data_IF_516371242480
#
_entry.id   IF_516371242480
#
_cell.length_a   1.000
_cell.length_b   1.000
_cell.length_c   1.000
_cell.angle_alpha   90.00
_cell.angle_beta   90.00
_cell.angle_gamma   90.00
#
_symmetry.space_group_name_H-M   'P 1'
#
loop_
_entity.id
_entity.type
_entity.pdbx_description
1 polymer ?
#
# COMPACT_ATOMS: atom_id res chain seq x y z
N UNK A 1 26.92 3.88 -12.33
CA UNK A 1 25.97 4.82 -12.67
C UNK A 1 25.47 4.90 -13.79
N UNK A 2 24.03 4.54 -14.12
CA UNK A 2 23.63 4.59 -15.72
C UNK A 2 22.38 4.09 -15.14
N UNK A 3 21.50 5.39 -15.52
CA UNK A 3 19.59 5.39 -15.17
C UNK A 3 18.78 4.78 -16.10
N UNK A 4 18.53 3.77 -15.89
CA UNK A 4 16.86 3.17 -16.13
C UNK A 4 16.39 2.19 -15.48
N UNK A 5 16.61 1.44 -14.31
CA UNK A 5 16.67 0.11 -13.31
C UNK A 5 15.42 0.11 -12.98
N UNK A 6 14.84 1.95 -12.13
CA UNK A 6 14.62 1.74 -11.03
C UNK A 6 12.85 2.13 -10.84
N UNK A 7 12.43 1.85 -11.71
CA UNK A 7 10.52 2.12 -12.05
C UNK A 7 9.58 1.35 -11.59
N UNK A 8 10.05 0.12 -11.57
CA UNK A 8 8.93 -0.91 -10.77
C UNK A 8 8.82 -0.86 -9.42
N UNK A 9 9.67 -0.56 -8.70
CA UNK A 9 9.65 -0.13 -7.47
C UNK A 9 8.32 1.31 -7.11
N UNK A 10 8.54 1.55 -7.86
CA UNK A 10 8.08 3.08 -7.77
C UNK A 10 6.38 2.95 -7.28
N UNK A 11 5.87 1.55 -7.80
CA UNK A 11 3.88 2.23 -7.51
C UNK A 11 3.50 2.01 -5.63
N UNK A 12 4.06 1.03 -5.32
CA UNK A 12 4.05 0.43 -3.64
C UNK A 12 4.90 1.60 -3.19
N UNK A 13 6.12 2.54 -3.74
CA UNK A 13 6.68 3.60 -3.49
C UNK A 13 6.20 5.02 -3.62
N UNK A 14 5.38 5.24 -4.91
CA UNK A 14 4.51 6.58 -4.75
C UNK A 14 3.42 7.03 -4.20
N UNK A 15 2.23 5.64 -3.69
CA UNK A 15 1.23 6.33 -2.49
C UNK A 15 2.11 5.87 -1.29
N UNK A 16 2.93 5.67 -1.02
CA UNK A 16 3.34 5.78 0.40
C UNK A 16 4.77 6.61 0.38
N UNK A 17 5.25 7.62 -1.13
CA UNK A 17 6.51 8.60 -0.59
C UNK A 17 6.14 10.05 -1.37
N UNK A 18 4.79 10.17 -1.83
CA UNK A 18 4.81 11.28 -2.65
C UNK A 18 4.27 12.86 -1.41
N UNK A 19 4.39 12.20 -0.20
CA UNK A 19 4.61 13.09 0.94
C UNK A 19 5.83 13.36 1.01
N UNK A 20 6.85 13.32 0.06
CA UNK A 20 8.66 13.96 0.38
C UNK A 20 8.70 15.09 -0.47
N UNK A 21 7.64 16.12 -0.51
CA UNK A 21 8.39 17.26 -0.95
C UNK A 21 9.29 17.28 0.01
N UNK A 22 10.88 18.42 0.04
CA UNK A 22 11.48 18.01 0.75
C UNK A 22 11.36 18.65 2.47
N UNK A 23 10.71 17.28 3.06
CA UNK A 23 10.64 17.64 4.67
C UNK A 23 11.70 16.58 4.79
N UNK A 24 12.40 17.56 5.71
CA UNK A 24 13.43 16.56 6.60
C UNK A 24 12.40 15.69 7.53
N UNK A 25 11.76 14.31 7.09
CA UNK A 25 11.44 13.70 8.36
C UNK A 25 12.16 12.94 8.99
N UNK A 26 12.00 13.57 10.40
CA UNK A 26 12.66 13.15 11.26
C UNK A 26 11.69 11.52 11.55
N UNK A 27 12.81 10.90 12.65
CA UNK A 27 11.83 9.16 12.83
C UNK A 27 10.36 9.64 13.89
N UNK A 28 9.85 9.13 13.50
CA UNK A 28 8.12 9.28 14.04
C UNK A 28 8.77 9.49 16.11
N UNK A 29 9.63 9.01 16.59
CA UNK A 29 10.00 9.33 17.92
C UNK A 29 10.87 10.59 17.94
N UNK A 30 10.67 11.42 16.97
CA UNK A 30 11.45 12.60 17.27
C UNK A 30 10.71 13.82 16.59
N UNK A 31 11.07 14.81 17.26
CA UNK A 31 10.29 15.80 17.08
C UNK A 31 11.30 16.83 16.37
N UNK A 32 10.75 17.63 15.34
CA UNK A 32 10.98 18.24 14.31
C UNK A 32 10.61 19.70 14.33
N UNK A 33 11.96 20.51 14.59
CA UNK A 33 12.05 21.81 15.12
C UNK A 33 11.14 22.87 13.31
N UNK A 34 11.10 23.93 13.87
CA UNK A 34 10.53 24.84 12.97
C UNK A 34 11.51 24.89 11.48
N UNK A 35 12.55 24.63 11.81
CA UNK A 35 13.85 25.37 10.73
C UNK A 35 14.00 23.98 10.40
N UNK A 36 13.83 22.69 10.76
CA UNK A 36 13.65 21.14 10.02
C UNK A 36 14.39 20.53 10.95
N UNK A 37 15.35 21.31 11.96
CA UNK A 37 16.50 19.86 13.13
C UNK A 37 15.30 18.83 13.67
N UNK A 38 15.77 17.96 13.87
CA UNK A 38 15.22 16.90 14.92
C UNK A 38 15.96 16.72 16.26
N UNK A 39 15.24 16.54 17.04
CA UNK A 39 15.54 16.67 18.59
C UNK A 39 14.26 15.25 18.77
N UNK A 40 15.57 14.61 20.08
CA UNK A 40 14.55 13.68 20.55
C UNK A 40 13.31 13.75 21.15
N UNK A 41 12.15 13.00 21.17
CA UNK A 41 10.95 13.11 22.04
C UNK A 41 11.45 13.53 23.48
N UNK A 42 12.73 13.09 24.49
CA UNK A 42 12.91 13.60 25.41
C UNK A 42 13.21 15.02 25.85
N UNK A 43 13.44 15.68 24.66
CA UNK A 43 14.31 17.19 24.36
C UNK A 43 13.10 17.95 24.03
N UNK A 44 12.02 17.97 23.90
CA UNK A 44 10.41 18.48 23.40
C UNK A 44 9.71 18.46 24.88
N UNK A 45 9.94 20.15 25.48
CA UNK A 45 9.17 20.28 26.59
C UNK A 45 9.94 20.01 27.63
N UNK A 46 11.07 20.55 28.10
CA UNK A 46 12.03 19.95 28.82
C UNK A 46 12.96 20.71 29.75
N UNK A 47 12.18 22.29 29.36
CA UNK A 47 12.70 23.67 29.82
C UNK A 47 14.30 23.87 29.03
N UNK A 48 14.48 23.71 28.09
CA UNK A 48 16.02 23.70 27.73
C UNK A 48 15.60 23.70 25.88
N UNK A 49 16.21 24.81 25.54
CA UNK A 49 16.39 25.31 24.39
C UNK A 49 17.19 24.00 23.41
N UNK A 50 16.50 23.10 23.00
CA UNK A 50 17.13 22.40 22.05
C UNK A 50 16.68 22.64 20.58
N UNK A 51 15.31 23.42 20.20
CA UNK A 51 15.61 23.90 18.43
C UNK A 51 15.86 25.36 18.71
N UNK A 52 15.84 25.90 17.52
CA UNK A 52 15.92 27.70 17.68
C UNK A 52 15.22 28.17 17.90
N UNK A 53 14.93 29.13 18.47
CA UNK A 53 14.57 30.05 18.93
C UNK A 53 13.42 29.51 20.31
N UNK A 54 13.73 28.92 20.80
CA UNK A 54 12.90 27.92 21.86
C UNK A 54 11.80 27.47 21.29
N UNK A 55 11.48 27.09 20.33
CA UNK A 55 10.26 26.38 19.22
C UNK A 55 9.69 25.09 19.67
N UNK A 56 10.76 24.24 20.36
CA UNK A 56 10.06 23.24 21.48
C UNK A 56 9.67 23.57 22.79
N UNK A 57 10.22 24.82 23.38
CA UNK A 57 9.40 24.86 24.32
C UNK A 57 7.64 25.84 24.16
N UNK A 58 7.97 26.39 23.33
CA UNK A 58 6.95 27.40 23.02
C UNK A 58 5.58 26.64 23.26
N UNK A 59 5.56 25.96 22.82
CA UNK A 59 4.09 25.18 23.07
C UNK A 59 3.46 23.97 24.17
N UNK A 60 4.17 24.57 25.27
CA UNK A 60 4.39 23.47 26.34
C UNK A 60 3.60 24.47 27.72
N UNK A 61 3.41 25.20 27.43
CA UNK A 61 2.70 25.72 28.47
C UNK A 61 2.06 27.32 27.93
N UNK A 62 0.59 27.21 26.86
CA UNK A 62 -0.07 27.65 26.66
C UNK A 62 -1.16 27.89 27.31
N UNK A 63 -1.83 29.54 27.31
CA UNK A 63 -3.52 29.57 27.55
C UNK A 63 -4.49 29.11 26.59
N UNK A 64 -5.71 29.26 27.43
CA UNK A 64 -6.83 29.11 26.55
C UNK A 64 -6.87 29.45 25.28
N UNK A 65 -6.24 30.51 25.28
CA UNK A 65 -6.67 31.76 23.89
C UNK A 65 -5.52 31.09 22.85
N UNK A 66 -4.93 30.69 23.17
CA UNK A 66 -3.29 30.55 22.00
C UNK A 66 -3.76 28.83 21.38
N UNK A 67 -4.21 29.31 19.93
CA UNK A 67 -3.95 28.23 19.16
C UNK A 67 -2.99 27.62 19.06
N UNK A 68 -3.21 26.14 18.28
CA UNK A 68 -2.17 25.26 18.32
C UNK A 68 -1.61 25.40 16.61
N UNK A 69 -0.11 24.97 16.52
CA UNK A 69 -0.01 24.80 14.86
C UNK A 69 -0.62 24.21 14.17
N UNK A 70 -0.81 23.89 13.18
CA UNK A 70 -1.51 23.43 11.97
C UNK A 70 -0.76 22.05 11.79
N UNK A 71 -1.62 20.86 12.07
CA UNK A 71 -0.66 19.55 12.44
C UNK A 71 -0.49 19.25 13.83
N UNK A 72 -1.23 20.11 14.54
CA UNK A 72 -1.09 19.66 15.75
C UNK A 72 -2.25 19.38 16.11
N UNK A 73 -2.07 19.17 17.53
CA UNK A 73 -3.61 18.24 18.28
C UNK A 73 -3.30 19.17 19.93
N UNK A 74 -4.38 19.55 20.70
CA UNK A 74 -4.02 20.16 22.08
C UNK A 74 -4.31 19.40 22.82
N UNK A 75 -3.95 19.32 23.89
CA UNK A 75 -4.25 18.69 25.44
C UNK A 75 -5.46 19.10 25.68
N UNK A 76 -6.32 17.99 26.46
CA UNK A 76 -7.87 18.07 27.14
C UNK A 76 -7.70 19.18 28.25
N UNK A 77 -6.82 19.10 29.06
CA UNK A 77 -6.11 20.52 29.75
C UNK A 77 -5.99 21.81 29.06
N UNK A 78 -6.15 22.12 27.90
CA UNK A 78 -5.72 22.87 27.24
C UNK A 78 -4.30 23.82 28.00
N UNK A 79 -3.19 22.93 27.95
CA UNK A 79 -1.49 23.13 28.63
C UNK A 79 -1.12 23.48 27.61
N UNK A 80 -0.78 22.23 26.72
CA UNK A 80 0.11 22.38 25.90
C UNK A 80 -0.69 21.88 24.56
N UNK A 81 -0.07 22.06 23.54
CA UNK A 81 0.16 21.41 22.08
C UNK A 81 1.10 20.34 22.05
N UNK A 82 0.55 19.36 21.04
CA UNK A 82 1.85 18.25 20.58
C UNK A 82 1.24 17.78 19.24
N UNK A 83 2.40 17.44 18.44
CA UNK A 83 2.52 17.00 17.35
C UNK A 83 0.91 15.87 16.85
N UNK A 84 0.19 15.88 16.03
CA UNK A 84 -0.68 14.81 15.81
C UNK A 84 -0.94 13.44 15.83
N UNK A 85 0.90 13.21 15.47
CA UNK A 85 1.21 11.67 15.21
C UNK A 85 1.75 11.44 16.03
N UNK A 86 1.85 12.13 17.38
CA UNK A 86 2.27 11.54 19.12
C UNK A 86 0.80 10.98 19.27
N UNK A 87 -0.33 10.83 19.15
CA UNK A 87 -1.74 11.18 19.76
C UNK A 87 -1.90 9.40 19.54
N UNK A 88 -2.10 8.92 20.68
CA UNK A 88 -2.79 7.46 20.93
C UNK A 88 -1.24 6.23 20.13
N UNK A 89 0.26 6.66 20.72
CA UNK A 89 1.32 6.23 20.34
C UNK A 89 2.06 5.17 21.51
N UNK A 90 0.89 5.65 22.77
CA UNK A 90 1.39 4.62 23.82
C UNK A 90 2.55 5.89 24.82
N UNK A 91 3.03 6.62 24.08
CA UNK A 91 3.44 7.36 25.16
C UNK A 91 2.71 8.57 25.88
N UNK A 92 2.75 8.78 26.76
CA UNK A 92 1.61 10.00 27.91
C UNK A 92 3.06 11.53 27.45
N UNK A 93 2.46 12.40 26.68
CA UNK A 93 3.33 13.61 26.27
C UNK A 93 1.96 14.54 27.00
N UNK A 94 1.05 14.57 26.99
CA UNK A 94 -0.26 15.45 27.60
C UNK A 94 0.26 15.41 29.76
N UNK A 95 -0.17 16.35 30.44
CA UNK A 95 -0.16 15.85 31.45
C UNK A 95 -1.20 14.92 32.22
N UNK A 96 -2.37 15.50 31.48
CA UNK A 96 -3.69 15.20 31.93
C UNK A 96 -3.50 13.46 31.08
N UNK A 97 -2.69 13.66 30.36
CA UNK A 97 -3.02 12.31 29.63
C UNK A 97 -3.93 11.74 28.55
N UNK A 98 -4.32 13.23 28.58
CA UNK A 98 -5.88 13.15 27.17
C UNK A 98 -5.08 13.07 25.82
N UNK A 99 -3.91 12.66 25.34
CA UNK A 99 -3.33 12.64 24.22
C UNK A 99 -3.42 10.75 23.74
N UNK A 100 -3.52 10.13 25.05
CA UNK A 100 -3.65 8.57 25.34
C UNK A 100 -5.28 8.39 25.63
N UNK A 101 -5.54 9.16 25.90
CA UNK A 101 -7.47 8.80 26.24
C UNK A 101 -8.43 8.90 24.91
N UNK A 102 -9.52 8.22 25.11
CA UNK A 102 -10.34 8.17 24.12
C UNK A 102 -9.37 7.68 22.77
N UNK A 103 -8.64 6.91 22.63
CA UNK A 103 -8.32 6.47 21.69
C UNK A 103 -8.81 4.91 21.38
N UNK A 104 -9.86 4.87 19.87
CA UNK A 104 -10.66 4.04 19.83
C UNK A 104 -9.61 3.13 19.51
N UNK A 105 -10.13 1.74 19.13
CA UNK A 105 -9.32 0.35 18.96
C UNK A 105 -8.37 0.49 17.34
N UNK A 106 -7.77 1.45 17.37
CA UNK A 106 -7.32 1.96 15.82
C UNK A 106 -6.12 2.72 16.02
N UNK A 107 -5.89 3.15 16.62
CA UNK A 107 -4.70 4.49 16.76
C UNK A 107 -3.02 4.05 17.14
N UNK A 108 -3.00 2.99 18.15
CA UNK A 108 -1.52 2.60 18.32
C UNK A 108 -1.28 1.61 18.69
N UNK A 109 -0.13 0.49 18.15
CA UNK A 109 -0.11 -0.76 18.34
C UNK A 109 -1.18 -1.52 18.73
N UNK A 110 -2.06 -2.17 17.35
CA UNK A 110 -2.97 -3.20 17.66
C UNK A 110 -2.28 -4.46 18.15
N UNK A 111 -2.33 -4.52 19.82
CA UNK A 111 -1.77 -5.44 20.27
C UNK A 111 -1.86 -6.87 19.88
N UNK A 112 -2.62 -7.19 18.24
CA UNK A 112 -2.95 -8.31 17.47
C UNK A 112 -2.19 -7.92 16.17
N UNK A 113 -1.97 -7.21 16.14
CA UNK A 113 -1.61 -6.75 14.29
C UNK A 113 -0.12 -7.84 13.79
N UNK A 114 1.00 -7.54 14.47
CA UNK A 114 2.11 -8.59 14.61
C UNK A 114 1.47 -9.98 14.76
N UNK A 115 0.76 -10.50 15.54
CA UNK A 115 0.43 -11.32 15.95
C UNK A 115 -0.37 -12.08 14.80
N UNK A 116 -1.40 -11.12 14.50
CA UNK A 116 -2.01 -11.50 12.91
C UNK A 116 -0.53 -11.75 11.65
N UNK A 117 0.44 -10.97 11.38
CA UNK A 117 1.30 -11.05 10.79
C UNK A 117 2.09 -12.31 10.67
N UNK A 118 2.38 -13.05 12.24
CA UNK A 118 2.89 -13.91 12.73
C UNK A 118 2.21 -15.40 12.26
N UNK A 119 1.04 -15.01 12.55
CA UNK A 119 0.00 -16.26 12.40
C UNK A 119 0.02 -16.96 10.88
N UNK A 120 0.02 -15.56 10.46
CA UNK A 120 -0.47 -15.92 8.93
C UNK A 120 1.08 -16.31 8.37
N UNK A 121 2.06 -15.88 8.18
CA UNK A 121 2.97 -16.47 8.35
C UNK A 121 3.66 -17.88 8.97
N UNK A 122 3.61 -18.25 9.79
CA UNK A 122 3.53 -19.09 10.43
C UNK A 122 2.31 -20.42 9.32
N UNK A 123 1.22 -20.00 9.48
CA UNK A 123 0.19 -20.97 8.75
C UNK A 123 1.02 -21.30 7.29
N UNK A 124 1.30 -20.37 6.48
CA UNK A 124 2.05 -20.64 5.07
C UNK A 124 2.81 -21.47 5.26
N UNK A 125 3.66 -21.25 6.15
CA UNK A 125 5.06 -22.08 6.56
C UNK A 125 4.85 -23.59 6.72
N UNK A 126 3.13 -23.77 7.66
CA UNK A 126 2.92 -25.19 7.72
C UNK A 126 2.12 -25.98 6.22
N UNK A 127 1.61 -25.06 5.29
CA UNK A 127 1.06 -25.58 4.04
C UNK A 127 2.43 -25.48 3.25
N UNK A 128 3.30 -25.29 3.68
CA UNK A 128 4.88 -25.91 2.64
C UNK A 128 4.49 -27.52 2.83
N UNK A 129 4.75 -28.50 1.45
CA UNK A 129 5.24 -29.54 1.48
C UNK A 129 6.41 -30.05 1.99
N UNK A 130 7.10 -31.22 2.92
CA UNK A 130 7.94 -31.34 3.23
C UNK A 130 8.55 -32.54 2.32
N UNK A 131 10.05 -32.42 1.98
CA UNK A 131 10.47 -33.87 1.31
C UNK A 131 10.14 -33.39 -0.06
N UNK A 132 9.52 -33.26 -0.76
CA UNK A 132 9.26 -32.54 -2.00
C UNK A 132 10.27 -31.84 -2.44
N UNK A 133 11.18 -32.30 -3.48
CA UNK A 133 12.43 -31.29 -4.31
C UNK A 133 11.56 -30.29 -5.34
N UNK A 134 10.65 -30.36 -5.80
CA UNK A 134 9.14 -29.14 -6.44
C UNK A 134 7.95 -29.06 -5.87
N UNK A 135 7.69 -27.72 -6.41
CA UNK A 135 6.43 -27.27 -5.91
C UNK A 135 5.96 -27.31 -4.68
N UNK A 136 6.97 -26.95 -3.50
CA UNK A 136 6.87 -27.14 -2.55
C UNK A 136 5.41 -26.08 -1.59
N UNK A 137 5.40 -25.06 -2.30
CA UNK A 137 4.12 -24.28 -2.06
C UNK A 137 2.78 -24.26 -3.13
N UNK A 138 2.96 -25.12 -4.08
CA UNK A 138 1.77 -25.97 -4.56
C UNK A 138 1.53 -24.90 -5.73
N UNK A 139 0.22 -25.32 -6.41
CA UNK A 139 -0.37 -24.11 -7.82
C UNK A 139 -1.05 -22.69 -7.55
N UNK A 140 -0.52 -22.19 -6.53
CA UNK A 140 -1.31 -21.31 -6.13
C UNK A 140 -0.04 -20.27 -5.27
N UNK A 141 1.14 -20.59 -5.55
CA UNK A 141 2.19 -19.97 -5.38
C UNK A 141 2.60 -18.51 -5.45
N UNK A 142 2.01 -18.35 -6.87
CA UNK A 142 2.13 -16.54 -7.16
C UNK A 142 1.07 -15.54 -6.09
N UNK A 143 -0.50 -16.19 -5.47
CA UNK A 143 -0.45 -15.62 -4.77
C UNK A 143 -0.03 -15.62 -3.03
N UNK A 144 0.59 -16.49 -2.59
CA UNK A 144 1.22 -16.56 -1.45
C UNK A 144 2.67 -16.18 -1.61
N UNK A 145 3.51 -15.68 -2.53
CA UNK A 145 4.41 -15.03 -2.43
C UNK A 145 3.86 -13.21 -2.43
N UNK A 146 2.89 -13.26 -3.24
CA UNK A 146 2.46 -11.94 -2.43
C UNK A 146 2.08 -11.24 -1.16
N UNK A 147 1.07 -12.49 -0.79
CA UNK A 147 0.81 -12.43 0.65
C UNK A 147 1.39 -12.32 1.41
N UNK A 148 2.81 -12.95 1.09
CA UNK A 148 4.17 -12.98 2.03
C UNK A 148 4.36 -11.25 2.25
N UNK A 149 4.93 -10.80 1.28
CA UNK A 149 5.04 -9.82 0.79
C UNK A 149 4.41 -8.10 1.82
N UNK A 150 3.28 -8.87 1.31
CA UNK A 150 2.05 -7.81 2.05
C UNK A 150 2.22 -8.09 3.62
N UNK A 151 2.45 -8.96 3.73
CA UNK A 151 3.02 -9.06 5.27
C UNK A 151 3.79 -8.85 5.77
N UNK A 152 5.14 -9.06 5.05
CA UNK A 152 6.14 -8.89 5.34
C UNK A 152 7.42 -8.17 4.33
N UNK A 153 7.30 -6.97 3.92
CA UNK A 153 8.24 -6.39 3.10
C UNK A 153 9.83 -7.03 2.93
N UNK A 154 10.03 -7.47 3.81
CA UNK A 154 11.59 -7.61 4.23
C UNK A 154 11.86 -9.60 3.29
N UNK A 155 10.61 -9.79 3.13
CA UNK A 155 10.72 -11.48 2.68
C UNK A 155 11.39 -11.85 1.60
N UNK A 156 11.66 -11.05 0.56
CA UNK A 156 12.36 -10.88 -0.40
C UNK A 156 13.80 -10.53 -0.60
N UNK A 157 14.45 -10.39 1.03
CA UNK A 157 15.40 -9.87 0.61
C UNK A 157 16.28 -10.59 0.20
N UNK A 158 17.92 -10.52 0.13
CA UNK A 158 18.37 -11.20 0.01
C UNK A 158 19.06 -12.24 0.82
N UNK A 159 18.79 -12.02 1.98
CA UNK A 159 19.43 -13.15 2.94
C UNK A 159 17.95 -13.61 3.70
N UNK A 160 17.15 -13.81 2.79
CA UNK A 160 15.75 -14.78 3.35
C UNK A 160 15.62 -16.36 2.49
N UNK A 161 16.08 -17.04 3.02
CA UNK A 161 16.31 -17.90 2.52
C UNK A 161 14.51 -18.56 2.02
N UNK A 162 13.32 -18.40 2.63
CA UNK A 162 12.14 -18.23 2.16
C UNK A 162 11.87 -17.79 0.91
N UNK A 163 12.18 -16.35 1.06
CA UNK A 163 11.91 -15.73 -0.55
C UNK A 163 12.73 -16.05 -1.68
N UNK A 164 14.22 -16.44 -1.50
CA UNK A 164 14.46 -17.44 -2.56
C UNK A 164 14.43 -18.62 -3.34
N UNK A 165 13.78 -19.67 -1.94
CA UNK A 165 12.93 -20.58 -2.52
C UNK A 165 11.23 -20.41 -3.46
N UNK A 166 10.84 -19.17 -2.73
CA UNK A 166 9.61 -19.01 -3.49
C UNK A 166 10.03 -18.23 -4.88
N UNK A 167 11.25 -17.80 -5.15
CA UNK A 167 11.48 -16.68 -6.44
C UNK A 167 12.08 -17.96 -7.05
N UNK A 168 12.88 -19.14 -6.87
CA UNK A 168 13.21 -20.45 -7.61
C UNK A 168 11.40 -21.03 -8.11
N UNK A 169 11.02 -21.34 -6.80
CA UNK A 169 9.85 -22.04 -7.50
C UNK A 169 9.09 -20.94 -9.11
N UNK A 170 8.63 -20.37 -8.17
CA UNK A 170 8.02 -19.19 -9.03
C UNK A 170 8.84 -19.17 -10.71
N UNK A 171 10.22 -19.03 -10.69
CA UNK A 171 10.54 -19.46 -12.17
C UNK A 171 10.42 -20.76 -12.55
N UNK A 172 10.74 -21.81 -11.78
CA UNK A 172 10.51 -22.93 -12.62
C UNK A 172 8.86 -23.42 -12.92
N UNK A 173 8.02 -22.97 -12.14
CA UNK A 173 6.51 -23.09 -12.85
C UNK A 173 6.29 -22.15 -13.46
N UNK A 174 7.07 -20.79 -13.92
CA UNK A 174 6.70 -19.81 -15.03
C UNK A 174 7.22 -20.92 -16.54
N UNK A 175 8.35 -21.00 -16.18
CA UNK A 175 9.06 -21.88 -17.16
C UNK A 175 8.22 -23.60 -18.02
N UNK A 176 7.71 -24.05 -17.04
CA UNK A 176 6.75 -24.94 -17.49
C UNK A 176 5.82 -24.87 -18.11
N UNK A 177 5.40 -23.86 -17.86
CA UNK A 177 4.00 -23.26 -18.29
C UNK A 177 4.20 -22.50 -19.90
N UNK A 178 5.31 -22.21 -19.90
CA UNK A 178 6.02 -21.56 -21.21
C UNK A 178 5.95 -22.64 -22.23
N UNK A 179 6.66 -23.91 -21.75
CA UNK A 179 7.25 -24.51 -22.25
C UNK A 179 6.15 -25.71 -22.90
N UNK A 180 4.78 -25.52 -22.45
CA UNK A 180 3.94 -26.64 -22.78
C UNK A 180 2.57 -26.41 -23.92
N UNK A 181 3.64 -25.47 -24.78
CA UNK A 181 2.78 -25.20 -26.36
C UNK A 181 1.62 -25.01 -25.78
N UNK A 182 0.97 -24.54 -24.23
CA UNK A 182 -1.06 -24.40 -24.28
C UNK A 182 -0.08 -22.89 -22.99
N UNK A 183 -0.92 -21.88 -24.19
CA UNK A 183 -0.98 -20.55 -23.80
C UNK A 183 -1.60 -20.55 -22.51
N UNK A 184 -1.16 -20.04 -21.68
CA UNK A 184 -1.70 -19.46 -20.13
C UNK A 184 -2.58 -18.69 -19.99
N UNK A 185 -3.78 -18.59 -19.14
CA UNK A 185 -4.88 -17.23 -19.46
C UNK A 185 -4.04 -16.12 -19.20
N UNK A 186 -4.79 -14.81 -19.64
CA UNK A 186 -4.16 -13.69 -19.15
C UNK A 186 -4.02 -13.54 -18.18
N UNK A 187 -5.55 -13.59 -17.18
CA UNK A 187 -5.54 -13.46 -15.46
C UNK A 187 -4.15 -14.38 -14.87
N UNK A 188 -3.61 -15.17 -15.42
CA UNK A 188 -2.98 -16.07 -14.37
C UNK A 188 -1.34 -15.74 -15.20
N UNK A 189 -1.18 -15.14 -16.13
CA UNK A 189 -0.25 -14.40 -16.75
C UNK A 189 -0.03 -12.82 -15.84
N UNK A 190 -0.92 -12.15 -15.66
CA UNK A 190 -1.06 -10.91 -14.75
C UNK A 190 -0.85 -11.19 -13.30
N UNK A 191 -1.16 -12.81 -12.92
CA UNK A 191 -0.76 -13.06 -11.21
C UNK A 191 1.06 -13.21 -11.40
N UNK A 192 1.35 -13.88 -12.32
CA UNK A 192 2.61 -13.86 -12.42
C UNK A 192 3.40 -13.02 -12.44
N UNK A 193 2.97 -12.06 -13.11
CA UNK A 193 3.72 -10.78 -13.27
C UNK A 193 3.61 -10.02 -12.01
N UNK A 194 2.22 -9.87 -11.34
CA UNK A 194 2.34 -9.28 -9.90
C UNK A 194 3.64 -10.25 -8.56
N UNK A 195 3.25 -11.24 -8.92
CA UNK A 195 4.36 -11.78 -8.21
C UNK A 195 5.62 -12.00 -8.48
N UNK A 196 6.28 -11.53 -9.77
CA UNK A 196 7.30 -11.64 -10.31
C UNK A 196 7.90 -10.01 -9.22
N UNK A 197 7.22 -9.11 -9.58
CA UNK A 197 7.01 -7.56 -9.10
C UNK A 197 7.57 -7.63 -7.77
N UNK A 198 6.97 -8.39 -6.64
CA UNK A 198 6.76 -8.56 -5.57
C UNK A 198 8.07 -9.53 -5.12
N UNK A 199 8.77 -10.16 -5.77
CA UNK A 199 9.56 -11.30 -5.41
C UNK A 199 11.15 -10.89 -6.40
N UNK A 200 10.93 -9.54 -6.57
CA UNK A 200 12.54 -8.88 -6.60
C UNK A 200 12.51 -9.23 -8.35
N UNK A 201 11.62 -9.72 -8.83
CA UNK A 201 12.09 -10.48 -9.99
C UNK A 201 11.71 -9.57 -11.41
N UNK A 202 12.22 -9.10 -12.29
CA UNK A 202 12.06 -8.77 -13.71
C UNK A 202 11.19 -9.12 -14.29
N UNK A 203 9.47 -8.92 -14.86
CA UNK A 203 8.97 -9.77 -15.95
C UNK A 203 8.94 -8.95 -17.50
N UNK A 204 9.90 -8.52 -17.68
CA UNK A 204 10.33 -7.87 -18.83
C UNK A 204 11.51 -8.15 -19.48
N UNK A 205 12.19 -9.17 -18.93
CA UNK A 205 13.73 -9.75 -19.02
C UNK A 205 13.41 -11.42 -18.31
N UNK A 206 12.29 -12.16 -18.67
CA UNK A 206 12.66 -13.36 -18.29
C UNK A 206 12.77 -14.49 -19.58
N UNK A 207 14.33 -14.55 -18.85
CA UNK A 207 14.95 -15.28 -20.22
C UNK A 207 14.60 -15.28 -21.55
N UNK A 208 14.51 -13.82 -22.12
CA UNK A 208 14.61 -13.66 -23.17
C UNK A 208 13.16 -13.04 -23.86
N UNK A 209 12.14 -13.61 -22.76
CA UNK A 209 10.14 -13.17 -23.04
C UNK A 209 10.16 -11.64 -21.91
N UNK A 210 9.54 -10.78 -22.87
CA UNK A 210 8.69 -10.00 -22.03
C UNK A 210 7.40 -10.04 -21.96
N UNK A 211 6.82 -10.71 -20.94
CA UNK A 211 5.71 -10.62 -19.85
C UNK A 211 4.82 -9.98 -20.02
N UNK A 212 5.44 -8.45 -19.59
CA UNK A 212 4.53 -7.57 -19.04
C UNK A 212 4.09 -7.17 -20.94
N UNK A 213 4.77 -7.09 -22.25
CA UNK A 213 4.27 -6.95 -23.82
C UNK A 213 3.18 -7.83 -24.20
N UNK A 214 3.26 -9.14 -23.63
CA UNK A 214 2.36 -9.97 -24.21
C UNK A 214 1.20 -9.71 -23.37
N UNK A 215 1.34 -9.44 -21.75
CA UNK A 215 0.14 -9.16 -21.32
C UNK A 215 -0.28 -7.66 -22.13
N UNK A 216 0.41 -7.41 -22.78
CA UNK A 216 -0.30 -5.44 -22.96
C UNK A 216 -1.45 -6.21 -24.16
N UNK A 217 -0.23 -6.98 -25.39
CA UNK A 217 -1.13 -7.36 -26.58
C UNK A 217 -2.52 -8.10 -26.62
N UNK A 218 -2.27 -8.81 -24.91
CA UNK A 218 -3.62 -10.08 -24.81
C UNK A 218 -5.01 -8.49 -24.19
N UNK A 219 -4.73 -8.02 -23.39
CA UNK A 219 -5.52 -7.29 -23.01
C UNK A 219 -6.19 -5.84 -24.08
N UNK A 220 -5.28 -5.52 -24.98
CA UNK A 220 -5.66 -4.45 -25.99
C UNK A 220 -6.72 -5.91 -27.50
N UNK A 221 -6.31 -6.92 -27.27
CA UNK A 221 -6.73 -7.59 -28.61
C UNK A 221 -8.42 -7.77 -28.19
N UNK A 222 -8.78 -7.36 -26.94
CA UNK A 222 -10.32 -7.61 -26.45
C UNK A 222 -10.72 -6.44 -26.39
N UNK A 223 -12.08 -6.24 -27.09
CA UNK A 223 -12.84 -5.18 -27.02
C UNK A 223 -13.62 -4.67 -26.52
N UNK A 224 -14.03 -5.49 -25.46
CA UNK A 224 -15.62 -5.46 -24.90
C UNK A 224 -15.46 -5.16 -23.01
N UNK A 225 -14.18 -6.32 -22.68
CA UNK A 225 -14.38 -5.88 -20.65
C UNK A 225 -13.02 -6.23 -20.59
N UNK A 226 -11.89 -5.73 -20.18
CA UNK A 226 -10.66 -5.96 -19.32
C UNK A 226 -10.89 -6.26 -17.87
N UNK A 227 -10.03 -7.24 -17.61
CA UNK A 227 -10.34 -7.29 -16.19
C UNK A 227 -9.12 -6.16 -15.43
N UNK A 228 -9.54 -5.58 -14.22
CA UNK A 228 -9.00 -4.21 -14.32
C UNK A 228 -8.14 -4.62 -13.22
N UNK A 229 -8.03 -5.69 -12.87
CA UNK A 229 -6.66 -6.59 -12.16
C UNK A 229 -5.48 -6.50 -13.30
N UNK A 230 -5.78 -6.90 -14.84
CA UNK A 230 -4.25 -6.56 -15.73
C UNK A 230 -4.24 -5.74 -16.03
N UNK A 231 -4.95 -4.48 -16.11
CA UNK A 231 -4.44 -3.36 -16.40
C UNK A 231 -3.91 -2.67 -15.27
N UNK A 232 -4.30 -2.99 -13.61
CA UNK A 232 -3.41 -2.84 -12.26
C UNK A 232 -1.78 -3.43 -12.19
N UNK A 233 -1.85 -4.59 -12.79
CA UNK A 233 -0.22 -5.13 -13.08
C UNK A 233 0.13 -4.37 -14.46
N UNK A 234 -0.25 -4.07 -15.51
CA UNK A 234 0.13 -3.67 -16.41
C UNK A 234 0.97 -2.57 -15.75
N UNK A 235 0.26 -1.51 -15.09
CA UNK A 235 0.61 -0.09 -14.32
C UNK A 235 1.26 -0.48 -13.16
N UNK A 236 1.04 -1.28 -12.30
CA UNK A 236 2.36 -1.56 -11.55
C UNK A 236 3.81 -1.90 -12.29
N UNK A 237 3.82 -2.49 -13.76
CA UNK A 237 4.79 -2.89 -14.06
C UNK A 237 5.71 -1.59 -15.35
N UNK A 238 5.08 -0.44 -14.75
CA UNK A 238 5.85 0.55 -15.18
C UNK A 238 5.25 0.38 -16.57
N UNK A 239 4.39 -0.21 -17.25
CA UNK A 239 3.84 -0.32 -18.95
C UNK A 239 3.52 1.38 -19.08
N UNK A 240 3.62 1.42 -20.56
CA UNK A 240 3.04 2.53 -21.09
C UNK A 240 1.42 2.64 -20.75
N UNK A 241 0.82 3.57 -20.09
CA UNK A 241 -0.42 3.59 -19.60
C UNK A 241 -1.49 4.58 -20.47
N UNK A 242 -2.26 4.58 -21.07
CA UNK A 242 -2.87 5.17 -21.88
C UNK A 242 -4.36 5.64 -21.65
N UNK A 243 -5.23 6.71 -22.32
CA UNK A 243 -6.43 6.91 -21.57
C UNK A 243 -7.38 6.33 -22.16
N UNK A 244 -7.33 4.76 -22.63
CA UNK A 244 -8.26 3.85 -23.19
C UNK A 244 -7.71 2.82 -21.89
N UNK A 245 -6.71 2.99 -21.39
CA UNK A 245 -6.82 1.82 -20.13
C UNK A 245 -7.62 2.68 -19.23
N UNK A 246 -7.51 3.98 -18.78
CA UNK A 246 -8.59 4.88 -18.13
C UNK A 246 -9.70 4.69 -18.49
N UNK A 247 -10.56 4.54 -19.69
CA UNK A 247 -11.78 4.17 -20.08
C UNK A 247 -12.00 3.02 -19.64
N UNK A 248 -11.01 1.99 -20.04
CA UNK A 248 -11.67 0.68 -19.83
C UNK A 248 -11.93 0.00 -18.25
N UNK A 249 -11.12 0.76 -17.63
CA UNK A 249 -11.52 0.69 -16.01
C UNK A 249 -12.75 1.23 -15.31
N UNK A 250 -13.15 2.43 -16.49
CA UNK A 250 -13.67 3.31 -16.04
C UNK A 250 -15.51 3.20 -16.50
N UNK A 251 -15.41 2.36 -17.56
CA UNK A 251 -16.49 1.69 -18.06
C UNK A 251 -17.44 1.45 -18.02
N UNK A 252 -16.94 0.43 -16.94
CA UNK A 252 -18.12 -0.72 -16.00
C UNK A 252 -18.89 0.48 -15.22
N UNK A 253 -18.52 1.04 -14.44
CA UNK A 253 -18.52 1.92 -13.69
C UNK A 253 -19.36 3.42 -14.28
N UNK A 254 -19.07 3.56 -15.21
CA UNK A 254 -19.90 4.64 -16.27
C UNK A 254 -21.42 4.11 -16.99
N UNK A 255 -21.93 2.59 -16.71
CA UNK A 255 -22.84 2.47 -17.77
C UNK A 255 -24.19 2.24 -16.76
N UNK A 256 -24.10 3.02 -15.79
CA UNK A 256 -25.02 3.43 -14.73
C UNK A 256 -25.77 1.78 -14.51
N UNK A 257 -25.53 0.45 -14.75
CA UNK A 257 -26.53 -0.18 -14.90
C UNK A 257 -26.34 -2.16 -14.77
N UNK A 258 -25.28 -2.26 -13.43
CA UNK A 258 -25.02 -2.98 -13.07
C UNK A 258 -24.86 -2.90 -11.88
N UNK A 259 -25.29 -4.45 -10.69
CA UNK A 259 -25.03 -4.37 -9.31
C UNK A 259 -23.57 -4.76 -9.73
N UNK A 260 -22.28 -3.90 -9.75
CA UNK A 260 -21.12 -3.49 -10.01
C UNK A 260 -20.10 -4.76 -8.63
N UNK A 261 -20.10 -5.53 -8.97
CA UNK A 261 -19.51 -6.78 -8.14
C UNK A 261 -18.37 -5.95 -7.40
N UNK A 262 -18.22 -5.58 -5.64
CA UNK A 262 -17.86 -5.19 -5.12
C UNK A 262 -16.26 -5.35 -5.09
N UNK A 263 -16.10 -6.80 -5.07
CA UNK A 263 -14.50 -7.25 -6.11
C UNK A 263 -13.58 -6.28 -7.26
N UNK A 264 -14.64 -6.57 -8.26
CA UNK A 264 -13.88 -5.57 -9.14
C UNK A 264 -13.51 -3.91 -9.13
N UNK A 265 -14.53 -3.47 -8.19
CA UNK A 265 -14.98 -2.16 -8.24
C UNK A 265 -13.74 -1.76 -6.79
N UNK A 266 -13.01 -2.56 -6.34
CA UNK A 266 -12.07 -2.47 -5.47
C UNK A 266 -11.04 -2.52 -6.49
N UNK A 267 -10.92 -3.90 -7.05
CA UNK A 267 -9.48 -3.80 -8.41
C UNK A 267 -9.63 -2.66 -9.30
N UNK A 268 -10.95 -1.79 -9.62
CA UNK A 268 -10.98 -0.86 -10.94
C UNK A 268 -10.33 0.60 -9.92
N UNK A 269 -10.99 0.48 -8.89
CA UNK A 269 -10.07 1.61 -8.02
C UNK A 269 -8.61 1.95 -7.82
N UNK A 270 -7.94 0.64 -7.27
CA UNK A 270 -6.79 0.29 -7.15
C UNK A 270 -5.95 0.25 -8.39
N UNK A 271 -6.38 -0.05 -10.06
CA UNK A 271 -6.00 0.27 -10.82
C UNK A 271 -6.18 1.98 -11.07
N UNK A 272 -7.14 2.11 -11.05
CA UNK A 272 -7.66 4.00 -11.35
C UNK A 272 -6.30 4.93 -10.26
N UNK A 273 -6.29 4.49 -9.45
CA UNK A 273 -5.43 5.47 -8.22
C UNK A 273 -3.99 4.84 -8.87
N UNK A 274 -4.01 3.90 -9.44
CA UNK A 274 -2.27 3.70 -10.18
C UNK A 274 -2.62 4.89 -11.58
N UNK A 275 -3.25 3.93 -12.39
CA UNK A 275 -3.53 5.51 -13.98
C UNK A 275 -3.17 6.90 -13.38
N UNK A 276 -4.00 7.07 -12.11
CA UNK A 276 -4.18 8.92 -11.72
C UNK A 276 -2.01 9.63 -11.14
N UNK A 277 -1.59 8.36 -10.65
CA UNK A 277 -0.16 8.47 -10.09
C UNK A 277 0.29 8.99 -11.14
N UNK A 278 0.02 8.70 -12.74
CA UNK A 278 0.84 8.55 -14.23
C UNK A 278 0.69 10.14 -14.75
N UNK A 279 2.11 10.81 -14.61
CA UNK A 279 2.30 12.21 -15.27
C UNK A 279 1.89 12.69 -16.67
N UNK A 280 1.26 11.37 -16.91
CA UNK A 280 0.76 11.78 -18.67
C UNK A 280 -0.25 11.41 -18.81
N UNK A 281 -1.18 11.30 -17.75
CA UNK A 281 -2.59 10.96 -17.59
C UNK A 281 -3.73 11.77 -17.21
N UNK A 282 -4.96 11.84 -17.69
CA UNK A 282 -5.47 13.50 -17.48
C UNK A 282 -6.97 11.85 -16.52
N UNK A 283 -6.93 11.78 -15.28
CA UNK A 283 -7.66 11.12 -14.78
C UNK A 283 -8.62 12.17 -14.07
N UNK A 284 -9.80 11.73 -13.52
CA UNK A 284 -10.85 12.62 -13.09
C UNK A 284 -11.26 11.45 -11.95
N UNK A 285 -10.59 12.76 -10.70
CA UNK A 285 -10.44 11.95 -9.33
C UNK A 285 -11.61 12.31 -8.50
N UNK A 286 -12.75 13.06 -9.24
CA UNK A 286 -13.69 12.58 -8.66
C UNK A 286 -14.21 11.40 -8.94
N UNK A 287 -14.17 10.47 -9.85
CA UNK A 287 -14.40 9.40 -10.15
C UNK A 287 -14.25 8.18 -9.35
N UNK A 288 -12.54 8.59 -9.21
CA UNK A 288 -12.13 7.39 -8.05
C UNK A 288 -12.86 7.59 -6.39
N UNK A 289 -13.11 9.26 -6.17
CA UNK A 289 -13.30 9.37 -4.78
C UNK A 289 -15.44 8.63 -5.12
N UNK A 290 -16.24 8.96 -5.92
CA UNK A 290 -16.90 8.48 -5.54
C UNK A 290 -17.00 6.55 -5.95
N UNK A 291 -16.16 6.22 -6.75
CA UNK A 291 -16.47 4.44 -6.51
C UNK A 291 -15.60 4.22 -5.46
N UNK A 292 -15.20 4.97 -4.26
CA UNK A 292 -14.36 4.25 -2.85
C UNK A 292 -15.75 5.19 -1.99
N UNK A 293 -16.33 5.72 -2.68
CA UNK A 293 -17.62 6.29 -1.07
C UNK A 293 -18.42 5.06 -1.38
N UNK A 294 -18.85 4.63 -2.65
CA UNK A 294 -19.22 3.84 -2.68
C UNK A 294 -19.32 2.26 -2.47
N UNK A 295 -17.95 1.76 -2.38
CA UNK A 295 -17.33 0.91 -1.22
C UNK A 295 -17.82 1.06 0.11
N UNK A 296 -17.42 2.38 0.79
CA UNK A 296 -17.92 2.62 2.08
C UNK A 296 -19.41 2.36 2.25
N UNK A 297 -20.00 2.85 1.55
CA UNK A 297 -21.18 2.85 1.47
C UNK A 297 -22.01 1.18 2.10
N UNK A 298 -21.16 0.02 1.25
CA UNK A 298 -21.45 -0.86 1.28
C UNK A 298 -20.93 -1.66 2.72
N UNK A 299 -20.88 -0.73 2.90
CA UNK A 299 -19.91 -1.68 4.63
C UNK A 299 -21.07 -1.99 5.55
N UNK A 300 -20.88 -2.81 6.39
CA UNK A 300 -22.02 -3.51 7.27
C UNK A 300 -21.90 -3.31 8.26
N UNK A 301 -22.65 -3.17 9.69
CA UNK A 301 -22.55 -2.85 10.53
C UNK A 301 -21.46 -3.50 11.74
N UNK A 302 -20.96 -4.65 11.36
CA UNK A 302 -19.64 -5.60 11.25
C UNK A 302 -18.31 -4.98 11.15
N UNK A 303 -18.37 -4.10 10.49
CA UNK A 303 -17.10 -3.90 9.67
C UNK A 303 -16.94 -4.20 8.30
N UNK A 304 -17.67 -5.71 7.62
CA UNK A 304 -17.40 -6.05 6.84
C UNK A 304 -17.78 -5.63 5.60
N UNK A 305 -17.50 -5.97 4.12
CA UNK A 305 -18.13 -5.08 3.10
C UNK A 305 -18.18 -7.20 2.54
N UNK A 306 -19.20 -6.81 1.80
CA UNK A 306 -19.76 -8.47 1.03
C UNK A 306 -19.76 -9.64 2.18
N UNK A 307 -18.51 -9.61 2.03
CA UNK A 307 -18.08 -11.09 2.99
C UNK A 307 -16.56 -10.68 3.54
N UNK A 308 -15.66 -11.54 3.94
CA UNK A 308 -14.59 -11.48 4.36
C UNK A 308 -13.23 -11.61 3.24
N UNK A 309 -13.55 -12.07 2.91
CA UNK A 309 -12.39 -11.79 1.59
C UNK A 309 -12.81 -11.08 0.35
N UNK A 310 -14.04 -10.11 0.19
CA UNK A 310 -14.28 -8.93 -0.36
C UNK A 310 -13.49 -7.93 0.54
N UNK A 311 -14.12 -7.85 2.13
CA UNK A 311 -13.29 -7.17 2.98
C UNK A 311 -12.23 -6.88 2.58
N UNK A 312 -11.46 -7.67 2.55
CA UNK A 312 -9.73 -7.54 2.48
C UNK A 312 -9.39 -6.94 1.32
N UNK A 313 -10.12 -7.14 0.01
CA UNK A 313 -9.70 -6.33 -1.62
C UNK A 313 -10.34 -4.84 -1.06
N UNK A 314 -11.32 -4.59 -0.56
CA UNK A 314 -12.11 -2.93 -0.48
C UNK A 314 -10.94 -2.68 0.65
N UNK A 315 -10.69 -2.69 1.74
CA UNK A 315 -9.75 -2.25 2.55
C UNK A 315 -8.40 -2.14 1.42
N UNK A 316 -7.92 -3.06 0.84
CA UNK A 316 -6.51 -2.24 0.51
C UNK A 316 -6.87 -1.06 -0.81
N UNK A 317 -8.34 -1.45 -1.17
CA UNK A 317 -8.70 -0.15 -2.06
C UNK A 317 -9.26 1.35 -0.98
N UNK A 318 -9.54 1.09 -0.23
CA UNK A 318 -9.78 2.52 0.81
C UNK A 318 -8.62 3.19 1.41
N UNK A 319 -7.47 2.47 1.37
CA UNK A 319 -6.11 2.71 2.29
C UNK A 319 -5.71 3.24 1.22
N UNK A 320 -5.88 3.34 -0.20
CA UNK A 320 -5.25 3.94 -1.05
C UNK A 320 -5.22 5.41 -1.06
N UNK A 321 -6.95 5.73 -0.75
CA UNK A 321 -7.25 6.89 -1.08
C UNK A 321 -6.81 8.12 0.77
N UNK A 322 -6.77 7.19 1.58
CA UNK A 322 -6.30 8.01 2.54
C UNK A 322 -4.69 8.35 2.58
N UNK A 323 -4.18 7.69 1.92
CA UNK A 323 -2.85 8.43 1.36
C UNK A 323 -2.91 9.47 0.35
N UNK A 324 -3.89 9.62 -0.36
CA UNK A 324 -3.71 11.29 -0.83
C UNK A 324 -3.96 12.30 -0.64
N UNK A 325 -4.83 11.81 1.19
CA UNK A 325 -5.57 13.46 1.57
C UNK A 325 -4.41 14.40 2.35
N UNK A 326 -3.25 14.05 1.69
CA UNK A 326 -2.18 15.18 1.97
C UNK A 326 -1.94 16.43 1.33
N UNK A 327 -2.94 17.16 1.69
CA UNK A 327 -2.78 17.95 0.96
C UNK A 327 -3.86 19.52 1.30
#
# INVERSE_FOLDING_TARGET
MSATQIVGVFLLWTVFHYARATTVSCTPEAFMCQNGNCIKRSEYCNNRNDCRYNWDEQYCAIGVSTSCPSGWSRCADNTRCFPSHWRCDGRTDCRDASDEKDCGTFGSKLPGFSSAKEKLFSWFKQKRKSGSTTDKWGSQLHRIAVALYLADDSTFSPRNSTGQEISYELTIQLLRHLSKNKKMSSEKLALYIHAMMVACMDPRDFYGENLVLELRKRTEAISNYTNPFQILVLCNAGDNMTTSDVDRVTAAFDAQQRPFWTDTQALSSLALACLSSRPNLVTDERILKDMLQELKRRQFRNGTVDNARTTALVVQALLIHDSYKKD
#
